data_IF_060923779026
#
_entry.id   IF_060923779026
#
_cell.length_a   1.000
_cell.length_b   1.000
_cell.length_c   1.000
_cell.angle_alpha   90.00
_cell.angle_beta   90.00
_cell.angle_gamma   90.00
#
_symmetry.space_group_name_H-M   'P 1'
#
loop_
_entity.id
_entity.type
_entity.pdbx_description
1 polymer ?
#
# COMPACT_ATOMS: atom_id res chain seq x y z
N UNK A 1 17.70 5.00 10.56
CA UNK A 1 17.16 3.74 9.24
C UNK A 1 16.08 4.22 8.70
N UNK A 2 16.12 4.19 7.66
CA UNK A 2 15.25 4.43 6.29
C UNK A 2 13.95 3.69 6.47
N UNK A 3 13.06 3.47 7.31
CA UNK A 3 11.97 2.62 7.28
C UNK A 3 11.36 2.26 5.79
N UNK A 4 11.32 1.53 4.61
CA UNK A 4 11.11 1.41 3.46
C UNK A 4 9.52 0.34 3.82
N UNK A 5 8.86 0.89 2.97
CA UNK A 5 7.50 -0.23 2.90
C UNK A 5 7.86 -1.58 2.46
N UNK A 6 7.44 -2.53 2.87
CA UNK A 6 7.65 -3.50 1.79
C UNK A 6 6.45 -4.71 1.76
N UNK A 7 5.96 -5.31 1.12
CA UNK A 7 5.15 -6.57 0.50
C UNK A 7 5.21 -7.57 -0.05
N UNK A 8 4.87 -8.56 0.52
CA UNK A 8 5.30 -9.94 0.26
C UNK A 8 4.25 -10.54 -0.55
N UNK A 9 4.33 -10.86 -2.22
CA UNK A 9 3.15 -11.39 -2.88
C UNK A 9 3.34 -12.71 -2.42
N UNK A 10 2.20 -13.67 -3.21
CA UNK A 10 1.69 -14.69 -3.08
C UNK A 10 2.89 -15.90 -2.94
N UNK A 11 3.82 -15.40 -4.28
CA UNK A 11 5.50 -16.18 -4.74
C UNK A 11 6.36 -15.75 -3.04
N UNK A 12 6.27 -15.24 -2.18
CA UNK A 12 7.11 -15.24 -1.01
C UNK A 12 8.41 -14.13 -1.51
N UNK A 13 7.84 -13.50 -2.65
CA UNK A 13 8.78 -12.30 -3.28
C UNK A 13 8.90 -10.98 -2.26
N UNK A 14 9.55 -10.38 -2.14
CA UNK A 14 9.33 -9.01 -1.34
C UNK A 14 9.99 -8.08 -2.34
N UNK A 15 8.63 -6.90 -2.39
CA UNK A 15 8.88 -5.94 -3.06
C UNK A 15 8.83 -4.54 -2.29
N UNK A 16 9.67 -3.73 -2.46
CA UNK A 16 9.94 -2.40 -1.45
C UNK A 16 8.98 -1.49 -2.60
N UNK A 17 8.03 -0.64 -1.62
CA UNK A 17 7.28 0.60 -2.42
C UNK A 17 7.23 1.97 -1.58
N UNK A 18 6.59 2.74 -2.25
CA UNK A 18 6.78 3.66 -1.65
C UNK A 18 5.45 4.38 -1.59
N UNK A 19 4.49 5.16 -0.69
CA UNK A 19 3.70 5.94 -0.25
C UNK A 19 3.54 7.08 -0.78
N UNK A 20 3.33 7.91 -2.40
CA UNK A 20 2.94 9.19 -2.59
C UNK A 20 2.23 10.03 -1.93
N UNK A 21 2.34 9.74 -0.45
CA UNK A 21 0.53 10.54 0.11
C UNK A 21 1.66 11.49 0.92
N UNK A 22 1.12 12.53 1.10
CA UNK A 22 1.47 13.34 1.85
C UNK A 22 0.98 13.19 3.32
N UNK A 23 2.16 13.71 4.22
CA UNK A 23 2.14 12.77 5.29
C UNK A 23 1.12 13.53 5.99
N UNK A 24 0.53 14.51 6.51
CA UNK A 24 -0.56 15.53 7.14
C UNK A 24 -1.57 15.00 7.23
N UNK A 25 -2.12 14.20 5.84
CA UNK A 25 -3.05 14.00 5.53
C UNK A 25 -3.27 11.97 6.00
N UNK A 26 -1.88 11.53 5.60
CA UNK A 26 -2.09 10.32 6.17
C UNK A 26 -1.94 9.55 7.64
N UNK A 27 -1.73 10.68 8.50
CA UNK A 27 -2.49 10.53 9.55
C UNK A 27 -3.66 9.68 10.34
N UNK A 28 -4.54 9.79 9.27
CA UNK A 28 -5.94 8.99 9.53
C UNK A 28 -6.09 7.77 8.24
N UNK A 29 -5.07 6.80 8.21
CA UNK A 29 -5.76 6.13 7.30
C UNK A 29 -7.36 5.27 7.29
N UNK A 30 -7.86 5.74 8.59
CA UNK A 30 -9.68 5.67 8.96
C UNK A 30 -10.05 6.70 7.84
N UNK A 31 -9.97 7.13 7.20
CA UNK A 31 -11.10 8.45 6.79
C UNK A 31 -9.82 8.49 5.31
N UNK A 32 -8.82 8.10 4.69
CA UNK A 32 -8.32 8.23 2.92
C UNK A 32 -8.11 6.77 2.76
N UNK A 33 -8.79 6.75 1.66
CA UNK A 33 -8.30 5.81 0.67
C UNK A 33 -7.41 5.65 -0.14
N UNK A 34 -6.28 5.14 0.35
CA UNK A 34 -5.28 5.02 -0.61
C UNK A 34 -5.54 4.87 -2.29
N UNK A 35 -5.19 5.21 -3.50
CA UNK A 35 -5.56 4.97 -4.73
C UNK A 35 -4.36 4.07 -4.93
N UNK A 36 -4.30 3.27 -6.13
CA UNK A 36 -2.81 2.59 -7.14
C UNK A 36 -1.96 3.62 -7.59
N UNK A 37 -2.46 5.16 -8.01
CA UNK A 37 -1.78 5.95 -8.27
C UNK A 37 -0.91 6.48 -7.16
N UNK A 38 -1.30 6.60 -5.77
CA UNK A 38 -0.25 6.96 -4.93
C UNK A 38 0.71 5.96 -4.24
N UNK A 39 0.75 4.78 -5.10
CA UNK A 39 1.20 3.52 -5.03
C UNK A 39 2.76 3.74 -5.55
N UNK A 40 3.82 3.88 -5.32
CA UNK A 40 4.85 3.34 -6.09
C UNK A 40 5.78 2.49 -5.62
N UNK A 41 5.58 1.28 -6.62
CA UNK A 41 7.03 -0.30 -6.28
C UNK A 41 7.97 0.52 -6.78
N UNK A 42 8.95 0.26 -6.33
CA UNK A 42 10.79 0.78 -6.48
C UNK A 42 11.66 -0.29 -7.35
N UNK A 43 11.05 -1.52 -6.73
CA UNK A 43 11.84 -2.77 -7.11
C UNK A 43 11.22 -3.65 -8.11
N UNK A 44 10.35 -3.27 -9.46
CA UNK A 44 9.12 -4.06 -10.10
C UNK A 44 9.70 -3.85 -11.43
N UNK A 45 10.38 -4.91 -12.36
CA UNK A 45 10.65 -4.84 -13.50
C UNK A 45 9.34 -4.89 -14.21
N UNK A 46 8.56 -5.43 -13.99
CA UNK A 46 7.22 -5.80 -14.61
C UNK A 46 5.78 -5.00 -13.76
N UNK A 47 5.43 -4.45 -15.34
CA UNK A 47 4.79 -3.60 -15.01
C UNK A 47 3.20 -3.64 -14.90
N UNK A 48 2.51 -5.41 -15.00
CA UNK A 48 1.35 -6.03 -14.87
C UNK A 48 1.28 -6.78 -13.33
N UNK A 49 2.46 -6.88 -12.95
CA UNK A 49 3.07 -7.45 -11.59
C UNK A 49 3.06 -6.15 -10.61
N UNK A 50 3.72 -4.96 -10.85
CA UNK A 50 3.77 -3.72 -10.38
C UNK A 50 2.12 -3.34 -10.68
N UNK A 51 1.33 -3.72 -11.02
CA UNK A 51 -0.12 -3.41 -11.08
C UNK A 51 -0.82 -3.97 -9.93
N UNK A 52 -0.46 -5.54 -10.12
CA UNK A 52 -1.37 -6.31 -9.68
C UNK A 52 -1.18 -6.18 -7.57
N UNK A 53 0.33 -5.69 -7.84
CA UNK A 53 0.91 -5.37 -6.13
C UNK A 53 0.14 -3.86 -5.82
N UNK A 54 -0.04 -3.26 -6.30
CA UNK A 54 -0.73 -1.92 -6.45
C UNK A 54 -1.95 -1.94 -6.05
N UNK A 55 -2.73 -3.33 -6.65
CA UNK A 55 -3.88 -3.25 -5.84
C UNK A 55 -4.05 -4.25 -4.84
N UNK A 56 -3.48 -5.71 -4.35
CA UNK A 56 -3.36 -6.16 -3.18
C UNK A 56 -2.79 -4.87 -1.60
N UNK A 57 -1.70 -3.84 -2.21
CA UNK A 57 -2.09 -2.83 -1.37
C UNK A 57 -3.25 -1.96 -1.14
N UNK A 58 -3.82 -1.60 -1.51
CA UNK A 58 -4.99 -0.78 -1.97
C UNK A 58 -6.34 -1.51 -1.03
N UNK A 59 -6.57 -2.70 -1.39
CA UNK A 59 -6.76 -3.86 -1.00
C UNK A 59 -6.38 -4.18 0.55
N UNK A 60 -5.82 -4.42 1.09
CA UNK A 60 -5.07 -4.33 2.56
C UNK A 60 -5.10 -3.35 2.70
N UNK A 61 -4.88 -1.77 2.25
CA UNK A 61 -5.19 -0.75 3.18
C UNK A 61 -6.98 -0.38 3.33
N UNK A 62 -7.83 -0.92 2.47
CA UNK A 62 -9.14 -1.33 2.18
C UNK A 62 -9.99 -1.73 3.23
N UNK A 63 -9.32 -3.32 3.76
CA UNK A 63 -9.43 -3.77 4.83
C UNK A 63 -9.62 -3.39 6.41
N UNK A 64 -7.68 -2.97 6.31
CA UNK A 64 -7.47 -2.41 7.18
C UNK A 64 -8.60 -1.51 8.11
N UNK A 65 -8.84 -0.47 6.68
CA UNK A 65 -9.50 1.03 7.00
C UNK A 65 -11.16 0.72 7.97
N UNK A 66 -11.62 -0.64 7.07
CA UNK A 66 -12.32 -1.20 7.67
C UNK A 66 -12.93 -2.06 8.94
N UNK A 67 -11.81 -2.68 9.29
CA UNK A 67 -11.91 -3.05 10.25
C UNK A 67 -11.16 -2.04 11.55
N UNK A 68 -10.35 -1.11 11.31
CA UNK A 68 -10.73 0.06 12.39
C UNK A 68 -11.91 0.80 12.38
N UNK A 69 -12.63 1.16 11.38
CA UNK A 69 -13.88 1.53 11.26
C UNK A 69 -15.42 0.67 12.11
N UNK A 70 -14.91 -0.94 11.93
CA UNK A 70 -16.13 -1.82 12.42
C UNK A 70 -15.76 -1.71 14.29
N UNK A 71 -14.75 -1.44 15.09
CA UNK A 71 -14.26 -0.86 16.22
C UNK A 71 -14.78 -0.32 17.26
N UNK A 72 -15.90 0.78 16.63
CA UNK A 72 -16.25 2.07 17.20
C UNK A 72 -18.05 1.52 17.33
#
# INVERSE_FOLDING_TARGET
MESGMFITDEDGNEWQYELKTDPEQAMFWSTHRIKKSEIKILNCPDRAKAAELRQMLVEAFEIERKLLASND
#
